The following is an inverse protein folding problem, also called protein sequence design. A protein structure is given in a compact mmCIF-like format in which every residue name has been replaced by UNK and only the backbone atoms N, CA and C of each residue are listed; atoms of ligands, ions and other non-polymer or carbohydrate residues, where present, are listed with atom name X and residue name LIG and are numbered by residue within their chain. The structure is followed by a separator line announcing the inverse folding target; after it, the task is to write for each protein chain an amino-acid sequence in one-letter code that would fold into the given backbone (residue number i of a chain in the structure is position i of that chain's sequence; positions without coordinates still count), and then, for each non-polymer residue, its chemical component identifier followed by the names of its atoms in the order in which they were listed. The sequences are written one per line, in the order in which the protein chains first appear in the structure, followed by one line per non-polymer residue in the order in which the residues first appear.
data_IF_382330366525
#
_entry.id   IF_382330366525
#
_cell.length_a   1.000
_cell.length_b   1.000
_cell.length_c   1.000
_cell.angle_alpha   90.00
_cell.angle_beta   90.00
_cell.angle_gamma   90.00
#
_symmetry.space_group_name_H-M   'P 1'
#
loop_
_entity.id
_entity.type
_entity.pdbx_description
1 polymer ?
#
# COMPACT_ATOMS: atom_id res chain seq x y z
N UNK A 1 -1.60 7.72 9.31
CA UNK A 1 -1.17 6.66 9.53
C UNK A 1 -1.15 6.28 11.20
N UNK A 2 -0.94 7.22 11.93
CA UNK A 2 -0.73 7.58 13.20
C UNK A 2 -2.17 7.41 14.45
N UNK A 3 -3.53 7.71 13.36
CA UNK A 3 -4.73 7.54 14.22
C UNK A 3 -5.02 6.30 14.25
N UNK A 4 -5.03 5.85 15.02
CA UNK A 4 -5.60 4.25 15.89
C UNK A 4 -7.13 4.34 15.69
N UNK A 5 -7.95 5.44 15.46
CA UNK A 5 -9.16 5.22 15.55
C UNK A 5 -10.28 3.91 14.16
N UNK A 6 -8.88 4.70 13.52
CA UNK A 6 -9.57 4.64 11.85
C UNK A 6 -9.12 2.85 11.31
N UNK A 7 -8.64 1.66 12.04
CA UNK A 7 -8.04 0.75 11.29
C UNK A 7 -7.13 0.58 10.72
N UNK A 8 -6.03 1.36 10.63
CA UNK A 8 -4.86 1.03 9.95
C UNK A 8 -4.09 0.32 10.48
N UNK A 9 -4.02 0.25 11.81
CA UNK A 9 -3.61 -1.18 12.42
C UNK A 9 -4.45 -2.50 12.87
N UNK A 10 -3.77 -3.33 12.82
CA UNK A 10 -4.45 -4.48 13.39
C UNK A 10 -4.05 -5.15 14.55
N UNK A 11 -3.18 -4.54 15.27
CA UNK A 11 -3.11 -4.70 16.82
C UNK A 11 -4.68 -4.34 17.49
N UNK A 12 -5.01 -3.49 17.68
CA UNK A 12 -5.83 -2.67 17.95
C UNK A 12 -7.36 -3.48 17.55
N UNK A 13 -8.03 -3.95 18.21
CA UNK A 13 -9.90 -4.20 17.28
C UNK A 13 -10.59 -2.76 17.08
N UNK A 14 -10.23 -2.30 15.82
CA UNK A 14 -11.02 -1.10 15.79
C UNK A 14 -12.32 -1.30 14.26
N UNK A 15 -13.28 0.02 14.05
CA UNK A 15 -13.79 -0.29 12.55
C UNK A 15 -12.97 -0.08 11.51
N UNK A 16 -13.18 -0.89 10.39
CA UNK A 16 -12.95 -1.30 9.74
C UNK A 16 -12.62 -0.24 8.40
N UNK A 17 -12.10 1.15 8.31
CA UNK A 17 -12.43 2.46 7.61
C UNK A 17 -11.21 2.28 6.88
N UNK A 18 -9.83 2.62 7.09
CA UNK A 18 -8.51 2.90 6.78
C UNK A 18 -8.99 4.57 5.51
N UNK A 19 -9.48 4.94 5.75
CA UNK A 19 -10.11 6.27 5.24
C UNK A 19 -8.90 7.45 5.44
N UNK A 20 -8.11 7.64 4.15
CA UNK A 20 -7.20 9.05 4.74
C UNK A 20 -8.23 10.18 5.15
N UNK A 21 -9.29 10.67 4.67
CA UNK A 21 -9.94 11.77 4.79
C UNK A 21 -11.70 11.70 4.12
N UNK A 22 -12.51 12.89 4.75
CA UNK A 22 -13.58 12.39 4.47
C UNK A 22 -14.11 12.29 3.12
N UNK A 23 -13.03 12.84 2.24
CA UNK A 23 -13.18 12.89 0.69
C UNK A 23 -13.63 11.19 0.22
N UNK A 24 -12.98 10.19 0.72
CA UNK A 24 -12.76 8.60 0.56
C UNK A 24 -14.24 8.58 0.29
N UNK A 25 -14.62 7.93 -0.86
CA UNK A 25 -16.49 7.54 -0.93
C UNK A 25 -16.46 6.37 -0.36
N UNK A 26 -15.32 5.18 -0.84
CA UNK A 26 -15.35 3.97 0.08
C UNK A 26 -14.74 3.69 0.89
N UNK A 27 -15.19 2.89 2.36
CA UNK A 27 -14.43 2.75 3.06
C UNK A 27 -14.13 1.26 2.95
N UNK A 28 -13.12 0.74 3.10
CA UNK A 28 -12.52 -0.53 3.53
C UNK A 28 -13.48 -1.77 3.91
N UNK A 29 -14.55 -1.47 4.84
CA UNK A 29 -15.38 -2.13 4.89
C UNK A 29 -16.78 -2.31 4.34
N UNK A 30 -16.85 -1.37 2.86
CA UNK A 30 -17.25 -1.51 1.56
C UNK A 30 -16.71 -2.52 1.46
N UNK A 31 -15.31 -2.14 0.72
CA UNK A 31 -14.73 -3.24 -0.15
C UNK A 31 -14.97 -4.89 0.23
N UNK A 32 -14.46 -4.79 1.52
CA UNK A 32 -14.59 -6.11 1.63
C UNK A 32 -15.54 -6.99 2.07
N UNK A 33 -16.91 -6.06 2.52
CA UNK A 33 -18.13 -6.64 2.72
C UNK A 33 -18.54 -6.79 0.96
N UNK A 34 -18.69 -5.65 0.05
CA UNK A 34 -19.33 -6.04 -1.42
C UNK A 34 -18.73 -5.80 -2.58
N UNK A 35 -17.17 -6.11 -2.84
CA UNK A 35 -16.06 -6.11 -3.58
C UNK A 35 -16.37 -8.19 -4.36
N UNK A 36 -16.35 -7.89 -5.32
CA UNK A 36 -16.75 -9.73 -5.95
C UNK A 36 -15.21 -9.97 -5.86
N UNK A 37 -15.10 -11.64 -5.85
CA UNK A 37 -14.23 -12.24 -5.31
C UNK A 37 -12.53 -11.89 -6.70
N UNK A 38 -12.94 -12.06 -7.52
CA UNK A 38 -11.95 -11.54 -8.55
C UNK A 38 -11.56 -10.14 -8.34
N UNK A 39 -12.44 -9.25 -7.51
CA UNK A 39 -11.61 -8.06 -7.54
C UNK A 39 -10.50 -7.95 -6.00
N UNK A 40 -11.59 -8.27 -4.97
CA UNK A 40 -10.47 -9.07 -3.73
C UNK A 40 -9.55 -9.91 -4.06
N UNK A 41 -9.19 -10.25 -5.10
CA UNK A 41 -8.48 -11.03 -5.60
C UNK A 41 -6.91 -10.14 -6.34
N UNK A 42 -7.51 -9.38 -7.28
CA UNK A 42 -6.49 -8.49 -7.74
C UNK A 42 -6.01 -7.43 -7.06
N UNK A 43 -6.91 -6.83 -6.14
CA UNK A 43 -6.05 -6.32 -5.15
C UNK A 43 -4.94 -6.71 -4.02
N UNK A 44 -5.32 -7.93 -3.64
CA UNK A 44 -4.36 -8.80 -2.92
C UNK A 44 -3.13 -8.85 -3.34
N UNK A 45 -3.42 -9.46 -4.64
CA UNK A 45 -2.16 -10.14 -5.42
C UNK A 45 -1.66 -8.71 -6.02
N UNK A 46 -1.96 -7.68 -6.78
CA UNK A 46 -1.39 -6.66 -7.34
C UNK A 46 -1.24 -5.05 -6.38
N UNK A 47 -1.56 -4.79 -5.08
CA UNK A 47 -1.13 -4.06 -4.72
C UNK A 47 -0.43 -4.68 -2.75
N UNK A 48 -0.86 -5.82 -2.75
CA UNK A 48 -0.85 -6.32 -1.34
C UNK A 48 0.88 -7.64 -1.93
N UNK A 49 0.95 -8.00 -2.80
CA UNK A 49 2.18 -8.98 -3.87
C UNK A 49 1.65 -10.40 -2.91
N UNK A 50 0.41 -10.40 -2.42
CA UNK A 50 -0.03 -11.74 -1.65
C UNK A 50 -0.08 -12.68 -2.85
N UNK A 51 0.51 -13.96 -2.30
CA UNK A 51 0.58 -14.63 -3.00
C UNK A 51 -0.38 -15.90 -3.06
N UNK A 52 -1.23 -15.63 -1.95
CA UNK A 52 -2.27 -16.26 -2.02
C UNK A 52 -3.39 -15.38 -1.69
N UNK A 53 -3.67 -14.65 -2.57
CA UNK A 53 -4.68 -13.33 -2.95
C UNK A 53 -6.11 -14.41 -3.22
N UNK A 54 -6.01 -15.41 -4.07
CA UNK A 54 -7.48 -15.67 -4.30
C UNK A 54 -7.98 -17.06 -2.77
N UNK A 55 -6.71 -17.49 -2.47
CA UNK A 55 -7.82 -18.43 -1.22
C UNK A 55 -7.96 -17.25 -0.10
N UNK A 56 -7.15 -16.58 0.15
CA UNK A 56 -7.93 -15.36 1.29
C UNK A 56 -8.73 -14.49 0.58
N UNK A 57 -9.24 -14.27 -0.46
CA UNK A 57 -10.38 -13.59 -1.20
C UNK A 57 -11.44 -14.22 -0.95
N UNK A 58 -11.30 -15.54 -1.06
CA UNK A 58 -12.42 -16.44 -1.45
C UNK A 58 -12.68 -16.89 0.34
N UNK A 59 -12.08 -16.75 1.33
CA UNK A 59 -12.14 -17.36 2.66
C UNK A 59 -12.75 -15.80 3.07
N UNK A 60 -12.80 -14.63 2.76
CA UNK A 60 -13.26 -13.16 3.00
C UNK A 60 -14.67 -13.24 2.63
N UNK A 61 -14.79 -13.78 1.27
CA UNK A 61 -15.96 -14.07 0.36
C UNK A 61 -17.00 -14.70 1.41
N UNK A 62 -16.69 -16.20 1.67
CA UNK A 62 -17.36 -17.01 2.28
C UNK A 62 -17.68 -16.58 3.92
N UNK A 63 -17.11 -15.74 4.78
CA UNK A 63 -16.84 -15.47 5.60
C UNK A 63 -18.08 -14.40 5.97
N UNK A 64 -18.10 -13.21 4.87
CA UNK A 64 -19.37 -12.13 5.20
C UNK A 64 -20.49 -12.83 4.45
N UNK A 65 -20.63 -13.85 4.03
CA UNK A 65 -22.50 -14.66 3.78
C UNK A 65 -22.75 -14.85 5.23
N UNK A 66 -21.95 -15.35 6.32
CA UNK A 66 -22.78 -15.57 7.49
C UNK A 66 -22.67 -14.60 8.33
N UNK A 67 -22.12 -13.68 8.19
CA UNK A 67 -21.49 -12.17 9.34
C UNK A 67 -20.73 -11.55 8.71
N UNK A 68 -21.30 -10.21 8.23
CA UNK A 68 -20.67 -8.69 7.99
C UNK A 68 -19.38 -8.82 8.74
N UNK A 69 -18.22 -8.52 8.09
CA UNK A 69 -16.73 -8.12 8.71
C UNK A 69 -16.68 -6.60 8.55
N UNK A 70 -16.82 -5.97 10.38
CA UNK A 70 -16.85 -4.65 10.82
C UNK A 70 -15.84 -4.32 11.26
N UNK A 71 -15.02 -5.33 11.55
CA UNK A 71 -13.59 -4.90 12.61
C UNK A 71 -12.36 -5.50 12.12
N UNK A 72 -11.36 -4.76 12.48
CA UNK A 72 -9.93 -5.23 12.32
C UNK A 72 -9.51 -6.41 12.62
N UNK A 73 -10.07 -6.75 13.77
CA UNK A 73 -9.95 -7.97 14.49
C UNK A 73 -10.84 -9.47 13.14
N UNK A 74 -12.23 -9.10 13.05
CA UNK A 74 -12.85 -9.78 12.42
C UNK A 74 -12.22 -10.11 11.24
N UNK A 75 -11.75 -9.70 10.51
CA UNK A 75 -10.90 -9.62 9.55
C UNK A 75 -9.47 -10.45 9.43
N UNK A 76 -8.30 -10.39 10.55
CA UNK A 76 -7.19 -10.58 10.72
C UNK A 76 -7.56 -12.34 11.55
N UNK A 77 -8.46 -12.49 12.29
CA UNK A 77 -9.12 -13.94 12.27
C UNK A 77 -9.57 -14.54 10.91
N UNK A 78 -10.18 -14.48 10.18
CA UNK A 78 -10.51 -15.26 8.88
C UNK A 78 -8.86 -15.07 7.80
N UNK A 79 -7.97 -13.93 8.21
CA UNK A 79 -7.19 -14.06 7.31
C UNK A 79 -5.80 -15.45 8.09
N UNK A 80 -5.80 -15.21 8.95
CA UNK A 80 -4.94 -15.86 10.07
C UNK A 80 -5.33 -17.61 10.04
N UNK A 81 -6.64 -17.74 10.35
CA UNK A 81 -7.19 -19.18 10.25
C UNK A 81 -6.82 -19.47 8.64
N UNK A 82 -6.83 -18.91 7.69
CA UNK A 82 -6.70 -19.35 6.25
C UNK A 82 -5.44 -19.40 5.87
N UNK A 83 -4.23 -18.85 6.51
CA UNK A 83 -3.03 -18.80 6.64
C UNK A 83 -2.07 -19.75 7.01
N UNK A 84 -0.88 -20.47 5.95
CA UNK A 84 0.05 -21.52 6.19
C UNK A 84 0.67 -20.83 7.96
N UNK A 85 0.60 -22.14 8.83
CA UNK A 85 1.22 -22.22 10.58
C UNK A 85 2.46 -22.12 9.90
N UNK A 86 2.89 -21.02 10.15
CA UNK A 86 4.73 -21.37 9.92
C UNK A 86 4.96 -20.78 11.54
N UNK A 87 5.73 -21.78 11.78
CA UNK A 87 6.83 -21.04 13.30
C UNK A 87 7.70 -20.59 12.73
N UNK A 88 7.52 -19.33 13.35
CA UNK A 88 8.53 -18.12 13.45
C UNK A 88 7.74 -17.13 12.53
N UNK A 89 6.78 -17.08 11.57
CA UNK A 89 6.50 -15.81 10.73
C UNK A 89 7.37 -14.71 11.36
N UNK A 90 8.19 -14.09 11.06
CA UNK A 90 8.28 -12.38 11.42
C UNK A 90 7.23 -11.48 11.09
N UNK A 91 6.39 -11.62 10.43
CA UNK A 91 5.48 -10.95 9.77
C UNK A 91 4.38 -11.55 10.06
N UNK A 92 3.28 -10.79 10.47
CA UNK A 92 1.38 -11.23 10.48
C UNK A 92 1.08 -11.55 9.18
N UNK A 93 0.67 -12.21 8.86
CA UNK A 93 0.24 -12.58 7.49
C UNK A 93 -1.21 -11.92 6.75
N UNK A 94 -2.11 -10.94 8.05
CA UNK A 94 -2.53 -10.10 7.26
C UNK A 94 -2.00 -8.52 7.26
N UNK A 95 -0.93 -8.30 7.38
CA UNK A 95 -0.23 -7.15 6.69
C UNK A 95 0.05 -7.06 5.46
N UNK A 96 -0.14 -7.94 4.04
CA UNK A 96 -0.01 -7.61 2.80
C UNK A 96 -1.76 -7.22 2.46
N UNK A 97 -2.65 -7.76 3.07
CA UNK A 97 -3.95 -7.78 3.00
C UNK A 97 -4.22 -6.25 3.33
N UNK A 98 -4.03 -6.09 4.65
CA UNK A 98 -4.30 -4.54 5.17
C UNK A 98 -3.46 -3.45 4.02
N UNK A 99 -2.06 -4.13 4.06
CA UNK A 99 -1.65 -2.72 3.12
C UNK A 99 -2.50 -2.49 1.18
N UNK A 100 -2.82 -3.71 0.97
CA UNK A 100 -3.89 -4.17 -0.07
C UNK A 100 -5.16 -3.13 -0.20
N UNK A 101 -5.67 -3.47 1.19
CA UNK A 101 -7.09 -2.98 1.20
C UNK A 101 -6.69 -0.93 1.29
N UNK A 102 -5.76 -0.83 2.14
CA UNK A 102 -5.34 0.90 2.35
C UNK A 102 -5.32 1.41 0.95
N UNK A 103 -4.67 0.94 0.32
CA UNK A 103 -3.95 1.46 -1.01
C UNK A 103 -5.29 1.20 -2.11
N UNK A 104 -6.18 0.62 -2.07
CA UNK A 104 -7.16 0.50 -2.48
C UNK A 104 -8.37 1.61 -2.13
N UNK A 105 -8.59 1.53 -0.82
CA UNK A 105 -9.53 2.18 -0.18
C UNK A 105 -9.31 3.78 -0.42
N UNK A 106 -7.63 4.41 -0.66
CA UNK A 106 -7.34 5.62 -0.94
C UNK A 106 -7.07 5.80 -1.99
N UNK A 107 -6.59 5.17 -2.99
CA UNK A 107 -6.18 5.15 -4.11
C UNK A 107 -4.93 5.64 -4.63
N UNK A 108 -4.14 4.89 -3.53
CA UNK A 108 -3.05 5.60 -3.06
C UNK A 108 -1.65 5.46 -4.64
N UNK A 109 -1.92 4.45 -5.07
CA UNK A 109 -1.32 4.45 -6.59
C UNK A 109 -1.25 4.75 -7.98
N UNK A 110 -3.18 5.42 -7.99
CA UNK A 110 -4.15 6.62 -8.74
C UNK A 110 -3.58 7.49 -8.80
N UNK A 111 -3.52 8.21 -7.63
CA UNK A 111 -3.04 9.03 -6.93
C UNK A 111 -1.28 9.88 -6.87
N UNK A 112 -0.56 8.55 -7.21
CA UNK A 112 1.05 8.86 -7.06
C UNK A 112 0.65 9.10 -8.44
N UNK A 113 0.54 8.14 -9.69
CA UNK A 113 0.58 8.07 -10.78
C UNK A 113 -0.13 9.81 -11.60
N UNK A 114 -1.26 10.66 -10.85
CA UNK A 114 -1.99 11.94 -11.00
C UNK A 114 -0.54 12.82 -10.90
N UNK A 115 -0.13 12.87 -9.75
CA UNK A 115 0.90 13.80 -9.06
C UNK A 115 2.11 14.04 -9.67
N UNK A 116 2.77 12.67 -10.21
CA UNK A 116 4.35 12.87 -10.52
C UNK A 116 4.19 13.53 -12.01
N UNK A 117 3.46 13.63 -12.99
CA UNK A 117 3.46 14.65 -14.06
C UNK A 117 3.33 16.08 -13.57
N UNK A 118 2.59 16.57 -13.07
CA UNK A 118 2.14 17.41 -12.36
C UNK A 118 2.82 18.18 -11.50
N UNK A 119 3.83 17.47 -10.80
CA UNK A 119 4.95 17.95 -9.71
C UNK A 119 6.41 18.06 -11.18
N UNK A 120 6.66 17.43 -11.84
CA UNK A 120 7.23 17.71 -12.84
C UNK A 120 6.97 19.06 -13.71
N UNK A 121 5.63 19.60 -14.26
CA UNK A 121 4.89 20.54 -14.92
C UNK A 121 5.36 22.12 -14.02
N UNK A 122 5.42 21.75 -12.79
CA UNK A 122 5.88 22.34 -11.71
C UNK A 122 7.52 23.07 -11.19
N UNK A 123 7.90 22.03 -11.68
CA UNK A 123 9.60 21.98 -11.61
C UNK A 123 10.15 23.24 -12.71
N UNK A 124 10.83 23.95 -12.69
CA UNK A 124 11.92 24.89 -13.54
C UNK A 124 13.03 23.85 -13.56
N UNK A 125 13.24 24.06 -15.15
CA UNK A 125 14.71 23.39 -15.54
C UNK A 125 15.95 23.49 -14.42
N UNK A 126 16.77 22.58 -14.13
CA UNK A 126 17.63 22.27 -13.19
C UNK A 126 16.55 22.00 -12.13
N UNK A 127 15.74 22.40 -11.77
CA UNK A 127 14.62 21.59 -10.43
C UNK A 127 14.89 20.14 -10.23
N UNK A 128 14.80 19.65 -9.15
CA UNK A 128 14.83 18.56 -8.85
C UNK A 128 13.26 17.79 -8.18
N UNK A 129 13.02 16.33 -8.61
CA UNK A 129 12.03 15.96 -7.92
C UNK A 129 12.77 14.42 -7.18
N UNK A 130 12.39 14.66 -6.03
CA UNK A 130 12.84 13.36 -4.90
C UNK A 130 11.52 13.11 -4.28
N UNK A 131 11.12 11.27 -4.34
CA UNK A 131 9.99 10.60 -4.30
C UNK A 131 10.85 9.38 -3.26
N UNK A 132 9.74 9.49 -2.45
CA UNK A 132 10.32 8.45 -1.20
C UNK A 132 9.03 7.87 -1.16
N UNK A 133 9.44 6.08 -1.48
CA UNK A 133 8.59 4.93 -1.90
C UNK A 133 8.37 4.02 -0.34
N UNK A 134 7.53 3.20 0.31
CA UNK A 134 7.50 2.59 1.44
C UNK A 134 7.13 1.23 0.76
N UNK A 135 6.63 1.45 -0.63
CA UNK A 135 6.52 -0.28 -0.88
C UNK A 135 6.82 -0.24 -2.41
N UNK A 136 6.97 -1.68 -2.94
CA UNK A 136 7.49 -1.64 -4.50
C UNK A 136 6.81 -1.74 -5.15
N UNK A 137 5.35 -1.43 -4.86
CA UNK A 137 4.62 -0.55 -6.05
C UNK A 137 4.63 0.92 -6.42
N UNK A 138 4.53 1.17 -5.33
CA UNK A 138 5.32 2.85 -5.28
C UNK A 138 6.10 2.79 -5.95
N UNK A 139 7.30 2.11 -5.73
CA UNK A 139 8.64 2.04 -6.11
C UNK A 139 8.83 2.00 -7.74
N UNK A 140 8.06 1.09 -7.93
CA UNK A 140 7.76 0.62 -9.41
C UNK A 140 7.19 1.82 -10.54
N UNK A 141 6.41 2.27 -10.05
CA UNK A 141 5.60 3.61 -10.58
C UNK A 141 6.46 4.46 -10.41
N UNK A 142 7.02 5.62 -9.39
CA UNK A 142 8.06 6.19 -9.93
C UNK A 142 9.14 5.85 -10.73
N UNK A 143 9.60 4.63 -10.82
CA UNK A 143 11.07 4.04 -11.05
C UNK A 143 10.53 4.16 -12.50
N UNK A 144 9.27 3.72 -13.16
CA UNK A 144 8.40 3.77 -14.51
C UNK A 144 8.66 5.13 -15.15
N UNK A 145 7.96 5.77 -14.61
CA UNK A 145 7.63 7.31 -14.70
C UNK A 145 9.04 8.36 -15.20
N UNK A 146 9.63 7.69 -13.90
CA UNK A 146 11.27 8.52 -14.31
C UNK A 146 11.73 7.82 -15.55
N UNK A 147 11.57 6.59 -16.29
CA UNK A 147 11.86 6.28 -17.41
C UNK A 147 11.53 6.67 -18.45
N UNK A 148 10.09 6.63 -18.33
CA UNK A 148 9.15 7.30 -19.73
C UNK A 148 9.33 8.66 -20.09
N UNK A 149 9.55 9.64 -19.04
CA UNK A 149 9.31 11.13 -19.07
C UNK A 149 11.08 12.09 -19.96
N UNK A 150 10.57 12.00 -20.91
CA UNK A 150 11.74 12.85 -21.82
C UNK A 150 12.30 13.92 -21.06
N UNK A 151 11.46 14.29 -20.20
CA UNK A 151 11.47 15.63 -19.56
C UNK A 151 12.53 15.80 -18.71
N UNK A 152 13.14 14.54 -17.84
CA UNK A 152 13.51 14.46 -16.36
C UNK A 152 15.07 13.38 -16.96
N UNK A 153 15.80 14.28 -16.34
CA UNK A 153 17.41 13.35 -16.36
C UNK A 153 17.01 12.51 -14.78
N UNK A 154 17.50 11.29 -14.95
CA UNK A 154 17.71 10.26 -13.80
C UNK A 154 18.60 10.49 -12.71
N UNK A 155 18.77 11.23 -11.87
CA UNK A 155 19.99 11.29 -10.81
C UNK A 155 20.21 9.95 -10.26
N UNK A 156 19.59 9.21 -9.59
CA UNK A 156 19.23 7.98 -8.57
C UNK A 156 19.20 6.66 -9.91
N UNK A 157 19.81 6.07 -10.65
CA UNK A 157 20.21 4.89 -11.57
C UNK A 157 18.96 3.55 -10.14
N UNK A 158 19.75 3.31 -9.09
CA UNK A 158 19.66 2.43 -7.96
C UNK A 158 18.67 3.68 -6.93
N UNK A 159 17.77 3.12 -6.09
CA UNK A 159 17.25 3.60 -5.27
C UNK A 159 17.82 3.85 -4.20
N UNK A 160 18.09 5.16 -3.65
CA UNK A 160 18.77 5.21 -1.99
C UNK A 160 18.00 4.68 -1.21
N UNK A 161 18.73 3.71 -0.22
CA UNK A 161 18.03 3.36 0.47
C UNK A 161 18.30 3.53 2.40
N UNK A 162 17.33 3.41 3.41
CA UNK A 162 18.33 3.59 4.92
C UNK A 162 19.37 3.17 5.09
N UNK A 163 20.24 3.78 5.88
CA UNK A 163 21.21 3.34 6.62
C UNK A 163 21.22 2.14 7.71
N UNK A 164 21.57 1.65 8.29
CA UNK A 164 21.51 0.78 9.53
C UNK A 164 21.21 1.41 10.74
N UNK A 165 21.75 2.60 10.83
CA UNK A 165 21.72 3.38 12.26
C UNK A 165 20.05 4.18 12.18
N UNK A 166 19.93 4.64 10.63
CA UNK A 166 18.54 5.45 10.28
C UNK A 166 17.43 3.98 10.77
N UNK A 167 17.68 2.81 10.24
CA UNK A 167 16.55 2.04 10.72
C UNK A 167 16.48 1.23 12.28
N UNK A 168 17.65 1.42 13.36
CA UNK A 168 17.66 1.89 14.83
C UNK A 168 16.96 2.93 15.43
N UNK A 169 17.50 4.10 14.73
CA UNK A 169 16.36 4.98 15.10
C UNK A 169 15.52 5.15 14.91
N UNK A 170 14.84 4.91 13.52
CA UNK A 170 13.50 5.18 12.74
C UNK A 170 13.35 4.25 12.10
N UNK A 171 12.62 3.46 12.93
CA UNK A 171 12.05 1.34 12.37
C UNK A 171 11.00 2.18 11.02
N UNK A 172 10.43 3.01 11.13
CA UNK A 172 9.50 3.09 9.49
C UNK A 172 10.13 3.77 8.76
N UNK A 173 11.66 3.74 8.60
CA UNK A 173 12.61 4.31 7.38
C UNK A 173 13.01 2.78 6.66
N UNK A 174 12.51 1.20 7.35
CA UNK A 174 13.36 -0.02 6.80
C UNK A 174 12.79 -0.23 5.48
N UNK A 175 11.22 0.27 4.91
CA UNK A 175 11.04 -0.31 3.58
C UNK A 175 11.25 0.89 2.48
N UNK A 176 11.56 2.37 3.25
CA UNK A 176 11.61 3.43 2.18
C UNK A 176 12.85 3.34 1.31
N UNK A 177 12.50 3.95 0.14
CA UNK A 177 13.36 3.93 -1.16
C UNK A 177 13.28 5.09 -1.53
N UNK A 178 14.46 6.52 -1.45
CA UNK A 178 14.46 7.37 -2.73
C UNK A 178 14.88 7.25 -3.99
N UNK A 179 13.66 8.22 -4.93
CA UNK A 179 14.48 7.93 -6.10
C UNK A 179 14.85 9.35 -6.37
N UNK A 180 15.16 10.17 -7.03
CA UNK A 180 15.58 11.77 -7.45
C UNK A 180 16.30 11.63 -8.55
N UNK A 181 15.15 12.56 -9.77
CA UNK A 181 15.57 13.35 -11.24
C UNK A 181 15.45 14.54 -11.23
N UNK A 182 16.14 14.94 -12.26
CA UNK A 182 15.96 16.57 -12.32
C UNK A 182 15.48 16.87 -14.11
N UNK A 183 14.74 18.42 -13.87
CA UNK A 183 13.87 18.32 -15.15
C UNK A 183 14.98 19.23 -16.05
N UNK A 184 15.16 18.73 -17.37
CA UNK A 184 15.82 18.85 -18.69
C UNK A 184 14.90 20.35 -18.67
N UNK A 185 15.97 21.14 -19.42
CA UNK A 185 15.23 22.36 -19.85
C UNK A 185 14.60 22.16 -21.54
#
# INVERSE_FOLDING_TARGET
LADTKRGFSFQTDRPLDMAFGPEIKISTQQIVNHYPLLELTRIFRDYGEEKRAYYLAKAIVEARRKKPIETTQDLVEIIVAHSPKRFHAKINPATKVFQALRIETNQELENLQTVLPAAVELLKPGGKLAVVSFHSGEDRIVKQFFKDNPEIKILTKKPLIPTAEEMVNNSRARSAKLRAAEKIG
#
